data_IF_045834118463
#
_entry.id   IF_045834118463
#
_cell.length_a   1.000
_cell.length_b   1.000
_cell.length_c   1.000
_cell.angle_alpha   90.00
_cell.angle_beta   90.00
_cell.angle_gamma   90.00
#
_symmetry.space_group_name_H-M   'P 1'
#
loop_
_entity.id
_entity.type
_entity.pdbx_description
1 polymer ?
#
# COMPACT_ATOMS: atom_id res chain seq x y z
N UNK A 1 16.37 30.23 18.58
CA UNK A 1 14.67 29.53 18.00
C UNK A 1 15.08 28.08 18.13
N UNK A 2 14.81 26.48 18.44
CA UNK A 2 15.36 25.21 17.85
C UNK A 2 14.97 24.83 16.39
N UNK A 3 16.13 24.56 15.59
CA UNK A 3 15.79 24.45 14.46
C UNK A 3 14.36 23.08 13.91
N UNK A 4 13.90 23.54 13.49
CA UNK A 4 12.25 22.42 13.13
C UNK A 4 12.86 21.29 12.04
N UNK A 5 12.85 20.41 12.80
CA UNK A 5 13.45 18.45 12.20
C UNK A 5 12.32 18.33 11.25
N UNK A 6 12.55 18.07 10.23
CA UNK A 6 11.46 17.02 9.42
C UNK A 6 12.02 15.94 8.82
N UNK A 7 11.31 14.43 9.64
CA UNK A 7 11.92 13.21 8.66
C UNK A 7 10.92 12.81 8.03
N UNK A 8 11.26 12.27 6.98
CA UNK A 8 10.69 12.00 5.97
C UNK A 8 10.47 9.79 6.36
N UNK A 9 9.74 9.66 5.70
CA UNK A 9 10.10 7.98 6.05
C UNK A 9 9.58 7.21 4.40
N UNK A 10 10.14 6.61 3.86
CA UNK A 10 8.82 5.94 2.67
C UNK A 10 8.38 4.77 3.58
N UNK A 11 7.63 4.00 2.69
CA UNK A 11 6.75 3.17 3.42
C UNK A 11 7.18 1.50 3.19
N UNK A 12 6.99 1.12 2.17
CA UNK A 12 6.68 -0.30 0.96
C UNK A 12 8.80 -0.85 1.24
N UNK A 13 8.91 -1.50 2.27
CA UNK A 13 10.43 -2.37 2.62
C UNK A 13 11.44 -1.39 3.45
N UNK A 14 10.68 0.17 3.39
CA UNK A 14 11.33 0.72 5.00
C UNK A 14 10.93 0.72 6.30
N UNK A 15 9.41 1.04 6.03
CA UNK A 15 8.63 0.54 7.38
C UNK A 15 7.96 -0.68 7.35
N UNK A 16 7.73 -0.95 6.49
CA UNK A 16 6.79 -2.50 6.07
C UNK A 16 8.63 -3.49 5.78
N UNK A 17 8.19 -4.74 6.23
CA UNK A 17 9.40 -6.06 5.60
C UNK A 17 8.78 -5.93 3.97
N UNK A 18 7.94 -5.55 3.54
CA UNK A 18 7.88 -5.93 1.51
C UNK A 18 6.66 -5.27 1.58
N UNK A 19 6.57 -5.18 0.18
CA UNK A 19 5.22 -4.67 -0.70
C UNK A 19 4.27 -4.91 -0.32
N UNK A 20 3.39 -3.97 -0.08
CA UNK A 20 1.84 -3.85 0.79
C UNK A 20 0.66 -4.34 -0.26
N UNK A 21 0.90 -4.01 -1.82
CA UNK A 21 0.22 -4.06 -2.48
C UNK A 21 -0.67 -5.84 -2.20
N UNK A 22 0.32 -6.59 -2.85
CA UNK A 22 0.15 -8.14 -2.87
C UNK A 22 -0.42 -8.40 -1.82
N UNK A 23 -0.09 -8.41 -0.55
CA UNK A 23 -0.77 -8.82 1.03
C UNK A 23 -2.35 -8.33 1.14
N UNK A 24 -2.29 -6.99 0.47
CA UNK A 24 -3.57 -6.10 0.94
C UNK A 24 -4.65 -7.13 -0.35
N UNK A 25 -4.20 -7.49 -1.64
CA UNK A 25 -4.99 -8.32 -2.67
C UNK A 25 -5.59 -9.15 -1.91
N UNK A 26 -4.80 -10.07 -1.37
CA UNK A 26 -4.73 -11.23 -0.88
C UNK A 26 -6.18 -11.42 0.53
N UNK A 27 -5.92 -10.47 0.75
CA UNK A 27 -6.69 -10.19 1.96
C UNK A 27 -8.01 -9.64 1.56
N UNK A 28 -8.07 -8.68 0.88
CA UNK A 28 -9.32 -8.18 0.28
C UNK A 28 -10.48 -8.46 -0.33
N UNK A 29 -10.09 -8.88 -1.32
CA UNK A 29 -10.48 -9.95 -2.41
C UNK A 29 -10.84 -11.28 -2.10
N UNK A 30 -11.95 -11.88 -3.01
CA UNK A 30 -12.58 -12.91 -2.52
C UNK A 30 -11.12 -14.18 -3.25
N UNK A 31 -10.89 -15.47 -3.08
CA UNK A 31 -10.23 -16.39 -4.20
C UNK A 31 -10.79 -16.39 -5.33
N UNK A 32 -12.07 -16.77 -5.52
CA UNK A 32 -12.73 -16.84 -6.76
C UNK A 32 -12.54 -15.88 -7.89
N UNK A 33 -12.89 -14.56 -7.29
CA UNK A 33 -12.98 -13.07 -7.75
C UNK A 33 -11.29 -13.00 -8.23
N UNK A 34 -10.48 -12.67 -7.17
CA UNK A 34 -8.82 -13.18 -7.58
C UNK A 34 -8.08 -14.06 -8.85
N UNK A 35 -9.16 -15.44 -8.29
CA UNK A 35 -8.29 -16.09 -9.73
C UNK A 35 -8.70 -15.59 -11.51
N UNK A 36 -9.92 -15.11 -11.29
CA UNK A 36 -10.48 -14.67 -12.76
C UNK A 36 -9.79 -13.11 -13.35
N UNK A 37 -9.31 -11.90 -12.15
CA UNK A 37 -8.78 -10.97 -12.57
C UNK A 37 -7.43 -11.43 -12.39
N UNK A 38 -6.74 -12.01 -12.10
CA UNK A 38 -5.12 -12.27 -12.07
C UNK A 38 -5.18 -13.19 -13.52
N UNK A 39 -6.29 -14.07 -13.98
CA UNK A 39 -5.86 -14.43 -15.70
C UNK A 39 -6.71 -13.56 -16.39
N UNK A 40 -7.07 -12.38 -16.71
CA UNK A 40 -7.49 -11.40 -17.78
C UNK A 40 -6.24 -10.49 -17.24
N UNK A 41 -5.70 -10.32 -16.37
CA UNK A 41 -4.45 -8.88 -16.32
C UNK A 41 -3.52 -9.69 -16.59
N UNK A 42 -3.00 -10.90 -16.71
CA UNK A 42 -2.02 -11.48 -17.17
C UNK A 42 -1.91 -11.49 -18.18
N UNK A 43 -2.93 -11.75 -18.90
CA UNK A 43 -2.96 -12.33 -20.79
C UNK A 43 -2.91 -10.40 -21.07
N UNK A 44 -3.70 -9.21 -20.49
CA UNK A 44 -3.68 -8.06 -20.49
C UNK A 44 -2.10 -7.77 -20.45
N UNK A 45 -1.44 -7.83 -19.36
CA UNK A 45 -0.06 -7.36 -19.02
C UNK A 45 0.95 -8.01 -19.87
N UNK A 46 0.94 -8.86 -20.29
CA UNK A 46 1.61 -9.63 -21.48
C UNK A 46 1.09 -9.55 -22.94
N UNK A 47 0.63 -8.76 -23.09
CA UNK A 47 0.17 -8.02 -24.61
C UNK A 47 0.62 -6.86 -24.19
N UNK A 48 0.45 -5.43 -23.35
CA UNK A 48 1.51 -4.91 -23.33
C UNK A 48 2.92 -4.89 -23.31
N UNK A 49 3.27 -5.50 -22.41
CA UNK A 49 5.08 -5.91 -22.28
C UNK A 49 5.30 -6.57 -23.71
N UNK A 50 4.76 -7.18 -24.64
CA UNK A 50 5.11 -7.47 -26.17
C UNK A 50 4.90 -6.28 -26.96
N UNK A 51 4.30 -5.48 -26.81
CA UNK A 51 4.40 -3.91 -27.64
C UNK A 51 5.02 -2.76 -26.97
N UNK A 52 5.86 -3.06 -25.85
CA UNK A 52 7.02 -2.34 -25.25
C UNK A 52 6.15 -0.81 -24.76
N UNK A 53 4.72 -1.33 -24.13
CA UNK A 53 3.69 0.25 -24.06
C UNK A 53 3.95 -0.40 -22.45
N UNK A 54 4.31 -1.12 -21.40
CA UNK A 54 3.93 -1.37 -20.34
C UNK A 54 4.29 -0.18 -19.13
N UNK A 55 3.63 0.78 -19.06
CA UNK A 55 3.41 1.73 -17.62
C UNK A 55 2.94 0.87 -16.69
N UNK A 56 4.43 1.06 -15.79
CA UNK A 56 3.74 0.38 -14.33
C UNK A 56 2.84 0.70 -13.22
N UNK A 57 2.58 2.14 -13.36
CA UNK A 57 1.39 3.15 -12.38
C UNK A 57 0.35 2.70 -13.08
N UNK A 58 0.08 3.33 -14.42
CA UNK A 58 -1.36 3.09 -15.10
C UNK A 58 -1.77 1.70 -15.02
N UNK A 59 -1.03 0.53 -14.81
CA UNK A 59 -1.10 -0.63 -14.89
C UNK A 59 -1.63 -1.15 -13.21
N UNK A 60 -0.82 -0.87 -12.35
CA UNK A 60 -1.44 -0.75 -11.20
C UNK A 60 -2.76 -0.18 -10.58
N UNK A 61 -3.05 1.35 -11.13
CA UNK A 61 -4.13 1.97 -11.37
C UNK A 61 -5.53 1.33 -11.85
N UNK A 62 -5.11 0.59 -12.80
CA UNK A 62 -5.96 -0.21 -13.49
C UNK A 62 -6.43 -1.67 -13.12
N UNK A 63 -5.39 -2.31 -12.60
CA UNK A 63 -5.78 -3.34 -11.77
C UNK A 63 -6.61 -3.28 -10.49
N UNK A 64 -6.21 -1.74 -9.58
CA UNK A 64 -6.92 -1.37 -8.40
C UNK A 64 -8.25 -1.15 -8.95
N UNK A 65 -8.50 -0.29 -9.78
CA UNK A 65 -9.99 -0.02 -10.63
C UNK A 65 -10.89 -1.30 -10.26
N UNK A 66 -9.91 -2.51 -11.49
CA UNK A 66 -10.90 -3.51 -11.94
C UNK A 66 -11.05 -4.45 -10.30
N UNK A 67 -10.45 -4.37 -9.15
CA UNK A 67 -10.82 -5.40 -8.12
C UNK A 67 -11.59 -4.55 -7.49
N UNK A 68 -11.57 -2.98 -7.24
CA UNK A 68 -12.47 -2.24 -6.13
C UNK A 68 -13.48 -1.94 -6.89
N UNK A 69 -13.88 -1.76 -8.09
CA UNK A 69 -15.03 -1.07 -8.88
C UNK A 69 -16.55 -1.33 -8.44
N UNK A 70 -16.95 -0.17 -7.49
CA UNK A 70 -18.33 -0.34 -7.16
C UNK A 70 -18.48 -0.37 -5.47
N UNK A 71 -17.10 -0.69 -4.49
CA UNK A 71 -16.74 -0.38 -3.79
C UNK A 71 -16.64 1.67 -3.31
N UNK A 72 -17.08 2.41 -2.35
CA UNK A 72 -17.04 3.36 -1.78
C UNK A 72 -15.49 3.51 -1.11
N UNK A 73 -15.03 4.96 -1.20
CA UNK A 73 -14.23 4.81 -0.23
C UNK A 73 -14.23 4.70 1.18
N UNK A 74 -15.69 4.68 1.80
CA UNK A 74 -15.41 4.18 3.04
C UNK A 74 -15.04 2.87 3.26
N UNK A 75 -16.05 2.06 2.29
CA UNK A 75 -15.60 0.76 2.37
C UNK A 75 -14.48 0.18 1.71
N UNK A 76 -13.41 1.20 1.00
CA UNK A 76 -12.34 0.69 0.72
C UNK A 76 -11.28 1.28 2.36
N UNK A 77 -11.91 1.90 2.91
CA UNK A 77 -10.85 2.94 4.18
C UNK A 77 -11.01 1.77 5.20
N UNK A 78 -12.14 1.15 5.26
CA UNK A 78 -13.11 0.25 6.28
C UNK A 78 -11.97 -1.17 5.82
N UNK A 79 -11.74 -1.50 4.43
CA UNK A 79 -10.55 -2.52 4.17
C UNK A 79 -9.08 -2.02 4.61
N UNK A 80 -8.84 -1.21 4.22
CA UNK A 80 -7.84 -0.79 5.05
C UNK A 80 -7.65 -0.63 6.56
N UNK A 81 -8.58 -0.50 7.21
CA UNK A 81 -8.28 -0.41 8.70
C UNK A 81 -8.56 -2.03 8.97
N UNK A 82 -8.85 -3.02 8.53
CA UNK A 82 -9.16 -4.54 8.61
C UNK A 82 -7.77 -4.82 8.52
N UNK A 83 -7.23 -4.63 7.41
CA UNK A 83 -6.04 -5.28 6.75
C UNK A 83 -5.14 -4.95 7.74
N UNK A 84 -4.63 -3.66 8.35
CA UNK A 84 -3.88 -2.79 9.04
C UNK A 84 -3.73 -3.66 10.94
N UNK A 85 -5.24 -3.85 11.20
CA UNK A 85 -5.66 -4.33 12.63
C UNK A 85 -5.12 -5.85 12.05
N UNK A 86 -4.93 -6.54 11.40
CA UNK A 86 -4.99 -8.54 11.23
C UNK A 86 -3.26 -8.37 10.66
N UNK A 87 -2.88 -7.17 9.78
CA UNK A 87 -1.78 -7.82 9.60
C UNK A 87 -0.09 -6.86 9.86
N UNK A 88 -0.34 -5.87 10.56
CA UNK A 88 0.51 -5.03 11.28
C UNK A 88 1.66 -5.37 11.73
N UNK A 89 1.40 -6.52 12.82
CA UNK A 89 2.30 -6.86 13.51
C UNK A 89 3.18 -7.61 12.61
N UNK A 90 3.30 -8.40 11.36
CA UNK A 90 3.66 -9.32 10.40
C UNK A 90 4.37 -8.47 9.86
N UNK A 91 3.41 -7.68 9.25
CA UNK A 91 4.18 -6.69 7.87
C UNK A 91 4.85 -5.41 8.21
N UNK A 92 5.05 -4.76 9.48
CA UNK A 92 6.16 -3.85 10.00
C UNK A 92 7.09 -3.91 10.57
N UNK A 93 8.38 -3.52 10.50
CA UNK A 93 9.59 -3.35 11.15
C UNK A 93 9.44 -2.96 12.48
N UNK A 94 9.17 -3.50 13.75
CA UNK A 94 9.07 -3.36 14.94
C UNK A 94 10.36 -2.12 15.13
N UNK A 95 11.49 -2.01 14.93
CA UNK A 95 12.27 -1.46 14.98
C UNK A 95 12.51 0.00 14.05
N UNK A 96 12.15 0.25 13.09
CA UNK A 96 11.57 1.74 12.64
C UNK A 96 10.44 2.12 12.68
N UNK A 97 9.43 1.48 13.87
CA UNK A 97 8.55 2.05 14.33
C UNK A 97 8.72 3.03 15.58
N UNK A 98 9.85 1.89 16.08
CA UNK A 98 10.32 2.48 17.03
C UNK A 98 10.80 3.63 16.98
N UNK A 99 11.39 3.86 16.23
CA UNK A 99 12.95 5.16 14.94
C UNK A 99 11.53 6.10 14.98
N UNK A 100 10.50 5.49 14.34
CA UNK A 100 9.52 6.79 14.02
C UNK A 100 9.24 7.17 14.98
N UNK A 101 8.72 6.11 16.47
CA UNK A 101 8.42 7.27 17.36
C UNK A 101 9.14 8.24 18.33
N UNK A 102 10.85 7.88 18.35
CA UNK A 102 11.72 8.27 18.71
C UNK A 102 11.72 10.01 18.34
N UNK A 103 12.05 9.70 17.07
CA UNK A 103 11.60 10.91 16.07
C UNK A 103 10.49 12.48 16.89
N UNK A 104 9.11 11.76 17.00
CA UNK A 104 8.08 12.42 16.73
C UNK A 104 7.95 12.77 18.13
N UNK A 105 8.56 11.78 19.35
CA UNK A 105 8.90 12.28 21.11
C UNK A 105 9.95 13.74 20.72
N UNK A 106 10.91 13.19 20.22
CA UNK A 106 11.85 14.48 19.98
C UNK A 106 11.44 15.58 19.59
N UNK A 107 10.36 16.21 18.62
CA UNK A 107 9.62 17.41 18.69
C UNK A 107 9.91 17.25 16.64
N UNK A 108 10.24 16.70 16.57
CA UNK A 108 10.18 16.42 14.90
C UNK A 108 9.05 16.24 14.07
N UNK A 109 8.53 16.98 13.08
CA UNK A 109 7.52 16.59 12.26
C UNK A 109 7.97 15.56 11.11
N UNK A 110 7.42 14.63 11.30
CA UNK A 110 7.16 13.02 10.91
C UNK A 110 6.15 13.06 9.80
N UNK A 111 6.82 12.98 8.60
CA UNK A 111 5.86 12.35 7.66
C UNK A 111 6.09 11.03 6.62
N UNK A 112 5.23 10.72 5.85
CA UNK A 112 5.42 9.18 5.03
C UNK A 112 5.05 9.35 3.58
N UNK A 113 6.09 8.95 3.02
CA UNK A 113 5.89 9.43 1.60
C UNK A 113 5.98 8.00 0.75
N UNK A 114 4.79 7.37 0.19
CA UNK A 114 5.15 6.37 -0.60
C UNK A 114 4.63 6.51 -1.75
N UNK A 115 5.00 5.20 -2.85
CA UNK A 115 3.91 5.11 -3.69
C UNK A 115 2.83 3.91 -3.53
N UNK A 116 2.79 3.58 -2.52
CA UNK A 116 1.78 2.90 -2.26
C UNK A 116 0.24 3.65 -2.32
N UNK A 117 -0.57 2.72 -2.22
CA UNK A 117 -2.34 3.50 -2.57
C UNK A 117 -3.08 3.81 -1.29
N UNK A 118 -2.75 5.08 -1.57
CA UNK A 118 -3.55 5.91 -0.10
C UNK A 118 -4.77 5.19 0.78
N UNK A 119 -5.30 4.89 0.06
CA UNK A 119 -6.62 3.61 0.41
C UNK A 119 -6.18 2.62 1.83
N UNK A 120 -5.12 1.93 2.20
CA UNK A 120 -5.06 1.50 3.04
C UNK A 120 -3.91 2.44 4.18
N UNK A 121 -3.07 3.04 2.97
CA UNK A 121 -1.65 3.77 4.07
C UNK A 121 -2.40 4.93 4.79
N UNK A 122 -3.92 5.71 4.43
CA UNK A 122 -4.52 5.91 5.60
C UNK A 122 -4.64 5.77 6.30
N UNK A 123 -4.90 4.06 6.97
CA UNK A 123 -5.65 3.75 8.16
C UNK A 123 -3.92 3.31 8.84
N UNK A 124 -3.01 3.40 8.29
CA UNK A 124 -1.33 3.48 9.22
C UNK A 124 -1.29 4.75 9.41
N UNK A 125 -1.54 5.95 8.89
CA UNK A 125 -1.25 7.36 9.63
C UNK A 125 -2.40 8.04 10.59
#
# INVERSE_FOLDING_TARGET
>A
MKPKTLVLFDFDGTLSKRDSLLPFILFSVKPMNLILKAAIWSFRLFGLLLRGKLNKERAKEALMASLYKGLTKAQLNELGSRFFAVKSKDLMYPDMMQIMHQYKTDGATVAIVSAAVDIWLEAFC
#
